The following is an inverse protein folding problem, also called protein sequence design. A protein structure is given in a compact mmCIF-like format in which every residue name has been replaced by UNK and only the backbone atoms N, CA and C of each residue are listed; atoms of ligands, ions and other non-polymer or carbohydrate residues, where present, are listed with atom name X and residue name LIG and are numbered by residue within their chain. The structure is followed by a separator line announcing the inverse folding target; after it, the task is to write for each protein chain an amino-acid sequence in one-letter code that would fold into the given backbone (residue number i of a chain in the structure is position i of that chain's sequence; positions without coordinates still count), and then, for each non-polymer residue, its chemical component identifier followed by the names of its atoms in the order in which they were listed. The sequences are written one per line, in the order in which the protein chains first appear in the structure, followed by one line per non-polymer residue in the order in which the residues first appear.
data_IF_218839069844
#
_entry.id   IF_218839069844
#
_cell.length_a   1.000
_cell.length_b   1.000
_cell.length_c   1.000
_cell.angle_alpha   90.00
_cell.angle_beta   90.00
_cell.angle_gamma   90.00
#
_symmetry.space_group_name_H-M   'P 1'
#
loop_
_entity.id
_entity.type
_entity.pdbx_description
1 polymer ?
#
# COMPACT_ATOMS: atom_id res chain seq x y z
N UNK A 1 -24.19 10.22 30.20
CA UNK A 1 -23.16 9.94 28.99
C UNK A 1 -23.22 11.48 28.11
N UNK A 2 -21.84 11.96 27.52
CA UNK A 2 -21.39 13.14 27.22
C UNK A 2 -22.02 12.31 25.48
N UNK A 3 -22.73 13.93 25.12
CA UNK A 3 -23.68 14.30 23.87
C UNK A 3 -22.11 14.08 22.89
N UNK A 4 -21.38 14.10 22.87
CA UNK A 4 -19.87 13.86 21.91
C UNK A 4 -18.91 13.52 22.84
N UNK A 5 -17.90 12.99 22.04
CA UNK A 5 -16.76 12.40 22.38
C UNK A 5 -15.41 13.18 21.78
N UNK A 6 -14.27 13.12 22.86
CA UNK A 6 -13.12 14.08 21.68
C UNK A 6 -12.39 12.82 21.22
N UNK A 7 -11.91 12.59 20.19
CA UNK A 7 -11.45 11.97 19.78
C UNK A 7 -9.70 12.23 18.94
N UNK A 8 -8.58 11.53 19.45
CA UNK A 8 -7.46 12.03 19.31
C UNK A 8 -6.70 11.22 18.15
N UNK A 9 -5.44 11.54 17.88
CA UNK A 9 -4.85 10.78 17.18
C UNK A 9 -3.96 10.03 17.66
N UNK A 10 -3.84 8.93 17.70
CA UNK A 10 -2.62 7.85 18.93
C UNK A 10 -1.45 7.61 17.74
N UNK A 11 -0.62 8.47 17.59
CA UNK A 11 0.21 8.25 16.85
C UNK A 11 1.38 7.03 17.53
N UNK A 12 1.69 5.83 16.87
CA UNK A 12 2.95 4.99 17.04
C UNK A 12 3.63 4.79 15.56
N UNK A 13 4.72 5.33 16.28
CA UNK A 13 6.10 4.73 14.99
C UNK A 13 6.00 3.73 14.49
N UNK A 14 5.48 2.55 14.84
CA UNK A 14 5.78 1.32 13.96
C UNK A 14 4.76 0.84 13.23
N UNK A 15 3.48 1.28 13.66
CA UNK A 15 1.94 0.72 12.33
C UNK A 15 1.98 2.88 11.60
N UNK A 16 2.56 3.63 11.73
CA UNK A 16 2.90 4.71 11.10
C UNK A 16 3.51 4.07 9.52
N UNK A 17 4.68 3.39 9.92
CA UNK A 17 5.50 3.92 9.42
C UNK A 17 4.89 2.21 8.40
N UNK A 18 4.49 0.90 9.30
CA UNK A 18 4.03 -0.47 8.55
C UNK A 18 2.28 -0.31 8.55
N UNK A 19 1.78 0.54 8.48
CA UNK A 19 0.60 0.31 8.38
C UNK A 19 -0.09 0.70 7.10
N UNK A 20 -1.34 0.14 6.78
CA UNK A 20 -2.36 0.34 5.50
C UNK A 20 -3.31 1.65 6.28
N UNK A 21 -3.89 2.27 5.15
CA UNK A 21 -5.12 3.32 4.96
C UNK A 21 -6.17 2.04 5.40
N UNK A 22 -7.05 2.69 6.68
CA UNK A 22 -8.29 2.00 6.96
C UNK A 22 -9.20 1.89 5.19
N UNK A 23 -8.93 2.73 4.22
CA UNK A 23 -9.81 2.99 3.30
C UNK A 23 -9.39 2.06 2.12
N UNK A 24 -8.17 1.59 2.49
CA UNK A 24 -7.58 0.66 1.74
C UNK A 24 -7.93 -1.29 1.22
N UNK A 25 -8.21 -1.51 -0.16
CA UNK A 25 -8.77 -2.90 -0.86
C UNK A 25 -8.71 -3.93 0.28
N UNK A 26 -7.01 -4.02 1.31
CA UNK A 26 -6.31 -4.14 2.35
C UNK A 26 -7.16 -4.42 3.52
N UNK A 27 -7.57 -3.22 4.30
CA UNK A 27 -8.42 -3.13 5.06
C UNK A 27 -9.84 -3.74 5.13
N UNK A 28 -10.28 -3.83 3.83
CA UNK A 28 -11.43 -4.10 3.65
C UNK A 28 -11.56 -5.88 2.98
N UNK A 29 -10.04 -6.38 2.72
CA UNK A 29 -10.26 -7.98 2.43
C UNK A 29 -9.90 -8.60 3.76
N UNK A 30 -8.89 -7.98 4.46
CA UNK A 30 -8.85 -8.51 5.57
C UNK A 30 -9.35 -8.20 7.29
N UNK A 31 -9.10 -6.98 7.23
CA UNK A 31 -9.84 -6.06 8.44
C UNK A 31 -11.10 -6.53 8.62
N UNK A 32 -11.95 -6.00 7.47
CA UNK A 32 -13.77 -6.41 7.77
C UNK A 32 -14.02 -8.09 8.11
N UNK A 33 -13.74 -8.99 8.18
CA UNK A 33 -14.37 -10.29 8.72
C UNK A 33 -13.65 -10.47 9.86
N UNK A 34 -12.63 -9.78 10.70
CA UNK A 34 -12.35 -9.45 11.95
C UNK A 34 -12.91 -8.69 12.65
N UNK A 35 -12.67 -7.54 12.04
CA UNK A 35 -13.11 -6.14 12.96
C UNK A 35 -14.67 -6.24 12.79
N UNK A 36 -15.46 -6.21 12.01
CA UNK A 36 -16.67 -6.31 11.41
C UNK A 36 -17.02 -5.30 10.70
N UNK A 37 -18.22 -4.95 9.92
CA UNK A 37 -18.21 -3.87 8.71
C UNK A 37 -18.46 -2.16 9.85
N UNK A 38 -19.33 -2.57 10.69
CA UNK A 38 -19.55 -0.84 11.08
C UNK A 38 -18.05 -0.23 11.89
N UNK A 39 -17.48 -1.11 12.67
CA UNK A 39 -16.07 -0.87 13.39
C UNK A 39 -14.85 -0.24 11.66
N UNK A 40 -14.85 -0.83 11.07
CA UNK A 40 -14.23 -0.56 9.41
C UNK A 40 -14.59 0.39 9.04
N UNK A 41 -16.14 1.02 9.41
CA UNK A 41 -16.57 2.45 8.55
C UNK A 41 -16.20 3.31 9.60
N UNK A 42 -16.52 2.77 10.71
CA UNK A 42 -16.19 4.12 11.75
C UNK A 42 -15.08 4.40 11.52
N UNK A 43 -13.67 3.34 11.38
CA UNK A 43 -12.18 3.59 11.27
C UNK A 43 -11.76 4.60 10.05
N UNK A 44 -12.63 4.26 9.05
CA UNK A 44 -12.88 5.16 7.45
C UNK A 44 -13.20 6.85 7.35
N UNK A 45 -14.24 6.89 8.56
CA UNK A 45 -14.95 8.10 8.81
C UNK A 45 -14.25 9.10 9.74
N UNK A 46 -13.40 8.13 10.86
CA UNK A 46 -12.26 8.89 11.38
C UNK A 46 -11.36 9.25 10.63
N UNK A 47 -11.06 8.23 9.80
CA UNK A 47 -10.13 8.90 9.37
C UNK A 47 -10.03 10.07 7.92
N UNK A 48 -11.16 9.81 7.43
CA UNK A 48 -11.48 11.92 6.96
C UNK A 48 -11.30 12.51 7.20
N UNK A 49 -12.41 12.32 8.66
CA UNK A 49 -12.16 13.65 9.61
C UNK A 49 -10.91 14.05 9.93
N UNK A 50 -10.11 12.63 10.13
CA UNK A 50 -8.85 13.43 10.62
C UNK A 50 -7.53 14.01 9.82
N UNK A 51 -7.76 13.84 8.35
CA UNK A 51 -7.45 14.25 7.15
C UNK A 51 -8.30 15.21 6.90
N UNK A 52 -8.79 16.12 7.01
CA UNK A 52 -9.57 16.74 6.65
C UNK A 52 -9.33 17.83 8.05
N UNK A 53 -9.21 17.47 9.43
CA UNK A 53 -8.70 18.42 10.30
C UNK A 53 -6.78 18.52 10.39
N UNK A 54 -6.15 18.16 9.53
CA UNK A 54 -5.01 17.70 9.44
C UNK A 54 -3.97 17.11 10.67
N UNK A 55 -5.03 16.02 11.28
CA UNK A 55 -4.24 15.72 12.44
C UNK A 55 -4.89 16.05 13.92
N UNK A 56 -5.64 16.90 14.38
CA UNK A 56 -6.12 18.25 15.13
C UNK A 56 -7.35 17.15 16.34
N UNK A 57 -7.51 17.28 17.31
CA UNK A 57 -8.26 16.91 17.98
C UNK A 57 -9.57 16.82 17.88
N UNK A 58 -10.45 15.94 17.12
CA UNK A 58 -11.68 15.86 16.56
C UNK A 58 -12.73 15.78 17.86
N UNK A 59 -13.79 16.56 17.91
CA UNK A 59 -15.18 16.31 19.03
C UNK A 59 -16.25 15.99 17.64
N UNK A 60 -16.75 14.58 18.13
CA UNK A 60 -17.27 13.83 17.63
C UNK A 60 -18.61 14.16 18.71
N UNK A 61 -19.87 14.32 17.94
CA UNK A 61 -21.35 14.42 18.12
C UNK A 61 -21.80 12.64 18.45
N UNK A 62 -21.93 11.90 18.90
CA UNK A 62 -22.08 10.63 19.02
C UNK A 62 -23.41 10.44 18.11
N UNK A 63 -24.93 11.24 18.04
CA UNK A 63 -26.25 10.81 17.15
C UNK A 63 -25.41 11.29 15.92
N UNK A 64 -24.95 12.33 15.54
CA UNK A 64 -24.68 12.24 14.57
C UNK A 64 -23.57 11.75 13.39
N UNK A 65 -22.91 11.27 14.27
CA UNK A 65 -21.74 10.34 13.84
C UNK A 65 -22.52 8.69 13.62
N UNK A 66 -23.54 8.41 14.61
CA UNK A 66 -24.15 7.23 14.19
C UNK A 66 -25.18 7.39 13.07
N UNK A 67 -25.85 8.32 13.01
CA UNK A 67 -26.48 8.73 11.62
C UNK A 67 -25.82 8.48 10.64
N UNK A 68 -24.65 9.38 10.44
CA UNK A 68 -23.69 9.10 8.92
C UNK A 68 -23.24 7.88 8.68
N UNK A 69 -22.99 7.13 10.07
CA UNK A 69 -22.69 5.51 9.81
C UNK A 69 -23.62 4.64 9.99
N UNK A 70 -25.30 5.10 9.51
CA UNK A 70 -26.35 4.34 9.15
C UNK A 70 -26.83 3.32 10.11
N UNK A 71 -26.33 3.51 11.93
CA UNK A 71 -26.10 3.02 13.05
C UNK A 71 -27.49 3.38 13.64
N UNK A 72 -28.10 2.84 13.84
CA UNK A 72 -29.37 3.40 15.37
C UNK A 72 -29.35 4.27 15.68
N UNK A 73 -30.07 5.41 16.08
CA UNK A 73 -29.85 6.64 16.75
C UNK A 73 -29.76 6.41 18.56
N UNK A 74 -29.39 4.74 18.76
CA UNK A 74 -29.36 4.64 20.44
C UNK A 74 -28.40 5.39 20.84
N UNK A 75 -28.89 6.28 21.97
CA UNK A 75 -27.83 6.98 22.54
C UNK A 75 -27.44 6.12 24.01
N UNK A 76 -26.00 5.95 24.49
CA UNK A 76 -25.72 5.24 26.00
C UNK A 76 -24.44 4.35 25.44
N UNK A 77 -24.00 3.66 26.80
CA UNK A 77 -23.12 2.92 26.73
C UNK A 77 -23.27 1.77 26.48
N UNK A 78 -23.98 1.10 25.24
CA UNK A 78 -24.39 0.00 25.09
C UNK A 78 -25.25 0.40 23.20
N UNK A 79 -25.25 1.74 23.07
CA UNK A 79 -25.18 2.09 21.61
C UNK A 79 -24.34 1.53 20.72
N UNK A 80 -24.99 1.35 19.31
CA UNK A 80 -24.15 0.43 18.42
C UNK A 80 -22.38 1.00 18.03
N UNK A 81 -22.83 2.31 18.01
CA UNK A 81 -21.82 3.54 17.77
C UNK A 81 -20.18 3.14 19.16
N UNK A 82 -21.06 3.04 20.50
CA UNK A 82 -19.83 2.68 21.37
C UNK A 82 -19.59 1.08 21.52
N UNK A 83 -20.20 0.47 21.12
CA UNK A 83 -19.56 -1.14 20.68
C UNK A 83 -18.92 -1.06 19.62
N UNK A 84 -18.88 -0.22 18.62
CA UNK A 84 -17.99 0.00 17.13
C UNK A 84 -16.23 0.18 17.68
N UNK A 85 -16.84 1.68 19.18
CA UNK A 85 -15.19 1.88 19.51
C UNK A 85 -14.80 0.98 20.50
N UNK A 86 -15.60 0.47 21.50
CA UNK A 86 -15.42 -0.58 22.07
C UNK A 86 -14.68 -1.87 21.42
N UNK A 87 -14.76 -2.17 20.37
CA UNK A 87 -14.49 -3.91 19.34
C UNK A 87 -12.95 -2.74 18.96
N UNK A 88 -12.90 -1.43 18.51
CA UNK A 88 -11.56 -0.62 17.52
C UNK A 88 -10.60 -0.93 18.82
N UNK A 89 -11.31 -1.13 20.17
CA UNK A 89 -10.32 -0.63 21.45
C UNK A 89 -10.06 -2.07 21.70
N UNK A 90 -10.51 -3.61 21.39
CA UNK A 90 -10.48 -5.07 21.41
C UNK A 90 -9.16 -5.25 20.16
N UNK A 91 -9.11 -4.39 19.37
CA UNK A 91 -8.33 -4.78 18.09
C UNK A 91 -6.95 -3.92 18.37
N UNK A 92 -6.81 -3.29 19.24
CA UNK A 92 -5.80 -1.97 19.69
C UNK A 92 -5.64 -0.91 18.68
N UNK A 93 -6.98 -0.69 17.89
CA UNK A 93 -6.78 0.36 17.04
C UNK A 93 -7.80 1.42 17.66
N UNK A 94 -7.83 1.49 18.78
CA UNK A 94 -8.27 2.44 20.27
C UNK A 94 -7.58 2.57 21.24
N UNK A 95 -8.03 3.39 21.74
CA UNK A 95 -7.47 3.14 23.43
C UNK A 95 -8.59 4.25 23.77
N UNK A 96 -9.03 3.93 24.93
CA UNK A 96 -10.25 4.58 25.71
C UNK A 96 -9.59 5.07 27.13
N UNK A 97 -8.67 6.00 27.64
CA UNK A 97 -8.67 6.48 28.85
C UNK A 97 -9.92 6.45 29.39
N UNK A 98 -9.50 5.73 30.67
CA UNK A 98 -10.35 5.72 31.91
C UNK A 98 -10.97 6.45 32.82
N UNK A 99 -10.18 7.81 32.48
CA UNK A 99 -10.24 8.82 33.71
C UNK A 99 -10.63 10.01 32.61
N UNK A 100 -11.00 9.83 31.24
CA UNK A 100 -11.08 10.93 30.40
C UNK A 100 -12.20 10.67 29.58
N UNK A 101 -13.12 11.48 29.39
CA UNK A 101 -14.02 11.05 27.70
C UNK A 101 -13.60 11.13 26.45
N UNK A 102 -11.92 10.74 26.44
CA UNK A 102 -10.89 10.62 24.81
C UNK A 102 -10.79 10.11 24.45
N UNK A 103 -10.96 9.59 23.82
CA UNK A 103 -10.46 8.26 22.33
C UNK A 103 -9.44 8.33 21.73
N UNK A 104 -8.42 7.84 21.75
CA UNK A 104 -6.96 8.03 21.16
C UNK A 104 -7.51 6.56 20.04
N UNK A 105 -7.25 7.01 18.85
CA UNK A 105 -7.30 6.53 17.68
C UNK A 105 -6.50 6.28 16.61
N UNK A 106 -5.97 4.98 16.18
CA UNK A 106 -5.00 4.89 14.91
C UNK A 106 -5.36 5.28 13.81
N UNK A 107 -4.55 6.15 13.22
CA UNK A 107 -5.06 6.60 11.80
C UNK A 107 -5.02 5.47 10.82
N UNK A 108 -3.78 5.14 10.83
CA UNK A 108 -3.47 3.27 10.08
C UNK A 108 -3.86 1.78 10.86
N UNK A 109 -3.96 0.85 9.91
CA UNK A 109 -4.62 -0.33 10.68
C UNK A 109 -3.29 -0.88 10.58
N UNK A 110 -2.66 -1.81 11.49
CA UNK A 110 -1.41 -2.75 11.51
C UNK A 110 -1.71 -3.53 10.53
N UNK A 111 -0.39 -4.38 10.25
CA UNK A 111 -0.83 -5.62 9.38
C UNK A 111 -1.73 -6.93 10.08
N UNK A 112 -2.54 -7.37 9.46
CA UNK A 112 -2.85 -8.38 10.28
C UNK A 112 -2.15 -10.10 10.98
N UNK A 113 -2.19 -9.20 12.17
CA UNK A 113 -1.13 -10.10 13.46
C UNK A 113 -1.57 -12.02 12.91
N UNK A 114 -0.52 -12.33 13.69
CA UNK A 114 -0.62 -14.16 12.92
C UNK A 114 -1.86 -14.74 13.93
N UNK A 115 -2.01 -14.09 14.78
CA UNK A 115 -3.83 -14.60 15.83
C UNK A 115 -4.90 -14.35 15.02
N UNK A 116 -4.93 -13.34 13.98
CA UNK A 116 -6.33 -13.16 13.64
C UNK A 116 -5.98 -14.31 11.73
N UNK A 117 -4.51 -13.80 11.43
CA UNK A 117 -4.60 -15.15 10.71
C UNK A 117 -5.57 -16.59 10.61
N UNK A 118 -4.95 -17.05 11.86
CA UNK A 118 -5.75 -18.06 12.21
C UNK A 118 -7.05 -18.26 12.03
N UNK A 119 -7.88 -17.50 12.07
CA UNK A 119 -9.50 -17.79 12.28
C UNK A 119 -9.85 -17.09 10.86
N UNK A 120 -9.29 -16.88 10.17
CA UNK A 120 -9.39 -16.35 8.54
C UNK A 120 -9.80 -17.57 7.66
N UNK A 121 -10.99 -17.65 6.95
CA UNK A 121 -11.12 -18.87 5.85
C UNK A 121 -9.97 -18.94 5.02
N UNK A 122 -9.80 -20.12 4.67
CA UNK A 122 -9.05 -20.61 3.60
C UNK A 122 -8.51 -19.56 2.26
N UNK A 123 -9.93 -19.16 2.05
CA UNK A 123 -9.42 -18.58 0.39
C UNK A 123 -8.61 -16.38 0.88
N UNK A 124 -9.04 -16.24 2.28
CA UNK A 124 -8.62 -15.24 2.77
C UNK A 124 -6.98 -15.05 2.99
N UNK A 125 -6.74 -16.46 2.95
CA UNK A 125 -5.50 -16.64 3.61
C UNK A 125 -4.06 -17.05 2.29
N UNK A 126 -5.03 -17.45 1.30
CA UNK A 126 -4.16 -17.35 0.49
C UNK A 126 -4.28 -16.04 -0.62
N UNK A 127 -4.91 -14.94 -0.27
CA UNK A 127 -5.23 -14.15 -0.91
C UNK A 127 -4.33 -13.30 -0.37
N UNK A 128 -4.18 -13.20 1.06
CA UNK A 128 -3.35 -12.95 2.72
C UNK A 128 -1.46 -13.04 1.93
N UNK A 129 -1.45 -14.31 1.51
CA UNK A 129 0.10 -14.57 0.89
C UNK A 129 0.69 -14.44 -0.51
N UNK A 130 -0.42 -13.90 -1.29
CA UNK A 130 -0.67 -13.24 -2.78
C UNK A 130 -0.33 -12.28 -2.26
N UNK A 131 -0.51 -11.30 -1.50
CA UNK A 131 -0.70 -9.79 -1.52
C UNK A 131 0.44 -9.62 -0.33
N UNK A 132 1.06 -10.13 0.38
CA UNK A 132 2.45 -10.51 0.96
C UNK A 132 3.52 -10.76 0.08
N UNK A 133 3.31 -12.05 -0.70
CA UNK A 133 3.96 -12.02 -1.91
C UNK A 133 4.39 -10.60 -3.12
N UNK A 134 3.12 -9.60 -2.84
CA UNK A 134 3.08 -8.46 -3.62
C UNK A 134 4.08 -7.32 -3.30
N UNK A 135 5.28 -7.08 -3.87
CA UNK A 135 6.25 -6.66 -3.15
C UNK A 135 6.29 -4.64 -2.64
N UNK A 136 5.36 -4.86 -1.84
CA UNK A 136 4.49 -3.45 -1.36
C UNK A 136 4.98 -2.58 -0.57
N UNK A 137 6.16 -2.96 0.39
CA UNK A 137 6.20 -2.06 1.69
C UNK A 137 7.68 -2.60 1.82
N UNK A 138 8.36 -3.63 2.14
CA UNK A 138 9.93 -3.54 1.97
C UNK A 138 10.23 -3.12 0.89
N UNK A 139 9.58 -3.42 -0.28
CA UNK A 139 10.04 -2.47 -1.64
C UNK A 139 10.06 -1.29 -1.45
N UNK A 140 9.23 -0.41 -1.15
CA UNK A 140 9.37 0.85 -1.15
C UNK A 140 10.67 1.91 -0.66
N UNK A 141 11.14 0.89 0.78
CA UNK A 141 13.06 1.28 0.61
C UNK A 141 13.41 0.24 0.11
N UNK A 142 13.36 -0.38 -0.77
CA UNK A 142 14.00 -1.57 -1.61
C UNK A 142 14.04 -0.87 -2.78
N UNK A 143 12.76 -0.16 -3.17
CA UNK A 143 13.24 0.54 -4.75
C UNK A 143 13.26 2.30 -4.41
N UNK A 144 13.26 3.11 -2.87
CA UNK A 144 14.32 3.96 -3.21
C UNK A 144 16.17 3.56 -3.25
N UNK A 145 16.70 2.59 -2.59
CA UNK A 145 17.97 2.18 -2.38
C UNK A 145 18.24 1.80 -3.89
N UNK A 146 17.02 0.90 -4.76
CA UNK A 146 17.14 0.73 -6.26
C UNK A 146 17.31 2.04 -6.82
N UNK A 147 16.68 3.06 -6.88
CA UNK A 147 16.56 3.94 -7.67
C UNK A 147 18.02 5.16 -7.13
N UNK A 148 18.28 4.91 -6.11
CA UNK A 148 19.55 5.64 -5.49
C UNK A 148 21.04 4.98 -6.02
N UNK A 149 20.73 3.99 -6.39
CA UNK A 149 21.96 3.24 -6.79
C UNK A 149 21.87 3.80 -8.68
N UNK A 150 20.65 3.61 -9.11
CA UNK A 150 20.43 3.94 -10.67
C UNK A 150 20.87 5.28 -10.95
N UNK A 151 20.61 6.25 -9.78
CA UNK A 151 21.29 7.68 -10.04
C UNK A 151 22.96 7.43 -9.89
N UNK A 152 23.00 7.12 -8.75
CA UNK A 152 24.67 6.67 -8.89
C UNK A 152 25.14 6.19 -9.68
N UNK A 153 24.75 5.42 -10.02
CA UNK A 153 25.90 4.21 -11.40
C UNK A 153 25.90 5.56 -12.40
N UNK A 154 24.58 5.96 -13.40
CA UNK A 154 24.48 6.76 -14.11
C UNK A 154 25.49 8.54 -13.56
N UNK A 155 25.39 8.84 -12.59
CA UNK A 155 26.38 10.09 -12.43
C UNK A 155 27.85 9.58 -12.38
N UNK A 156 28.70 8.51 -12.39
CA UNK A 156 29.58 8.10 -11.64
C UNK A 156 29.78 7.60 -13.78
N UNK A 157 29.14 7.07 -14.21
CA UNK A 157 29.39 6.76 -15.34
C UNK A 157 29.82 8.25 -16.48
N UNK A 158 29.00 8.99 -16.11
CA UNK A 158 28.97 10.41 -16.84
C UNK A 158 30.74 11.39 -15.94
N UNK A 159 31.29 10.58 -15.60
CA UNK A 159 32.63 10.85 -14.48
C UNK A 159 32.26 11.94 -13.15
N UNK A 160 31.53 12.01 -12.34
CA UNK A 160 31.29 12.58 -11.10
C UNK A 160 31.69 12.21 -10.19
N UNK A 161 32.75 12.93 -9.22
CA UNK A 161 33.21 12.08 -8.30
C UNK A 161 32.23 11.72 -6.97
N UNK A 162 32.95 10.42 -6.58
CA UNK A 162 31.32 9.77 -5.28
C UNK A 162 31.27 10.59 -4.25
N UNK A 163 32.64 11.26 -4.01
CA UNK A 163 31.68 12.56 -2.72
C UNK A 163 30.89 13.42 -3.35
N UNK A 164 30.67 13.83 -4.60
CA UNK A 164 29.79 14.38 -5.19
C UNK A 164 28.09 13.90 -5.18
N UNK A 165 28.20 12.31 -5.57
CA UNK A 165 27.33 12.29 -6.05
C UNK A 165 26.59 11.51 -4.60
N UNK A 166 27.43 11.42 -3.65
CA UNK A 166 26.47 11.13 -1.89
C UNK A 166 25.57 12.65 -1.75
N UNK A 167 26.40 13.71 -1.85
CA UNK A 167 25.75 15.14 -1.57
C UNK A 167 24.57 15.10 -2.51
N UNK A 168 24.20 14.86 -3.71
CA UNK A 168 23.38 15.27 -5.16
C UNK A 168 22.54 14.16 -4.23
N UNK A 169 22.51 12.85 -3.74
CA UNK A 169 21.79 11.73 -3.50
C UNK A 169 21.09 12.60 -1.96
N UNK A 170 21.80 12.78 -1.38
CA UNK A 170 21.02 13.73 -0.40
C UNK A 170 20.38 15.04 -0.82
N UNK A 171 20.93 15.70 -1.42
CA UNK A 171 19.83 16.43 -1.73
C UNK A 171 18.82 16.25 -2.63
N UNK A 172 18.56 14.84 -3.11
CA UNK A 172 17.50 14.72 -3.55
C UNK A 172 16.14 13.85 -2.73
N UNK A 173 16.96 14.28 -1.46
CA UNK A 173 16.23 13.40 -0.14
C UNK A 173 16.07 11.94 -0.24
N UNK A 174 16.88 11.11 -0.88
CA UNK A 174 17.16 9.62 -0.43
C UNK A 174 17.95 9.48 0.54
N UNK A 175 17.67 8.28 2.01
CA UNK A 175 18.00 7.83 3.36
C UNK A 175 19.29 7.87 3.14
N UNK A 176 20.24 8.25 4.19
CA UNK A 176 21.21 8.61 4.64
C UNK A 176 22.56 6.83 4.84
N UNK A 177 21.09 6.30 5.08
CA UNK A 177 21.76 5.13 4.91
C UNK A 177 21.85 4.14 3.65
N UNK A 178 21.22 4.99 2.44
CA UNK A 178 21.12 4.18 1.19
C UNK A 178 22.42 4.92 0.35
N UNK A 179 22.67 6.17 0.35
CA UNK A 179 23.57 7.02 -0.13
C UNK A 179 24.75 6.42 -0.40
N UNK A 180 25.76 6.26 0.93
CA UNK A 180 26.95 5.88 0.74
C UNK A 180 26.78 4.26 0.10
N UNK A 181 26.05 3.27 0.38
CA UNK A 181 26.04 1.82 0.08
C UNK A 181 25.63 2.06 -1.31
N UNK A 182 25.16 2.58 -2.58
CA UNK A 182 24.65 2.90 -3.34
C UNK A 182 25.82 3.70 -4.42
N UNK A 183 27.08 4.49 -3.58
CA UNK A 183 27.71 5.12 -4.31
C UNK A 183 28.89 3.92 -4.40
N UNK A 184 29.46 3.23 -3.23
CA UNK A 184 30.17 2.35 -2.93
C UNK A 184 29.64 1.21 -4.11
N UNK A 185 28.43 0.61 -4.55
CA UNK A 185 28.43 -0.42 -5.12
C UNK A 185 28.61 0.33 -6.86
N UNK A 186 28.15 1.66 -6.86
CA UNK A 186 28.22 2.28 -8.40
C UNK A 186 29.56 1.78 -9.14
N UNK A 187 30.26 2.76 -7.89
CA UNK A 187 31.34 2.75 -8.24
C UNK A 187 32.71 1.37 -8.12
N UNK A 188 32.10 0.27 -7.43
CA UNK A 188 32.55 -0.53 -7.75
C UNK A 188 32.36 -1.30 -8.91
N UNK A 189 31.11 -0.97 -9.47
CA UNK A 189 30.24 -1.88 -10.94
C UNK A 189 31.62 -1.01 -11.99
N UNK A 190 31.62 0.33 -12.42
CA UNK A 190 32.43 1.43 -12.91
C UNK A 190 33.68 0.13 -12.93
N UNK A 191 34.76 0.58 -11.76
CA UNK A 191 35.75 -0.39 -11.76
C UNK A 191 35.76 -1.66 -12.02
N UNK A 192 34.98 -2.53 -11.96
CA UNK A 192 34.96 -3.90 -12.51
C UNK A 192 34.48 -3.72 -14.33
N UNK A 193 34.07 -2.79 -14.72
CA UNK A 193 33.86 -2.64 -16.31
C UNK A 193 34.70 -2.37 -16.69
N UNK A 194 35.79 -1.27 -16.27
CA UNK A 194 37.04 -0.80 -16.87
C UNK A 194 37.89 -1.69 -17.30
N UNK A 195 38.34 -2.62 -15.63
CA UNK A 195 38.75 -3.77 -15.37
C UNK A 195 38.47 -4.74 -17.05
N UNK A 196 37.31 -5.32 -16.93
CA UNK A 196 37.03 -6.08 -18.42
C UNK A 196 37.17 -5.56 -19.34
N UNK A 197 37.64 -4.47 -19.80
CA UNK A 197 37.39 -3.63 -20.55
C UNK A 197 39.02 -3.82 -21.21
N UNK A 198 39.65 -3.91 -20.26
CA UNK A 198 41.14 -3.50 -20.31
C UNK A 198 41.48 -5.13 -20.19
N UNK A 199 41.04 -6.13 -19.69
CA UNK A 199 41.87 -7.39 -19.99
C UNK A 199 41.34 -7.85 -21.84
N UNK A 200 39.89 -7.61 -21.95
CA UNK A 200 39.58 -7.15 -22.96
C UNK A 200 40.51 -6.97 -24.28
N UNK A 201 40.75 -5.79 -23.84
CA UNK A 201 41.67 -5.04 -25.08
C UNK A 201 43.52 -5.41 -24.92
N UNK A 202 43.82 -5.90 -23.78
CA UNK A 202 44.56 -6.83 -23.67
C UNK A 202 44.68 -8.02 -24.36
N UNK A 203 43.54 -8.92 -24.19
CA UNK A 203 43.42 -10.35 -24.76
C UNK A 203 43.68 -10.29 -26.37
N UNK A 204 42.83 -9.08 -26.92
CA UNK A 204 43.31 -8.70 -28.39
C UNK A 204 44.13 -8.64 -28.95
N UNK A 205 45.13 -7.79 -28.09
CA UNK A 205 46.37 -7.76 -28.32
C UNK A 205 47.69 -8.40 -27.83
N UNK A 206 47.08 -9.52 -27.18
CA UNK A 206 47.95 -10.68 -27.39
C UNK A 206 47.27 -11.92 -28.33
N UNK A 207 46.70 -11.68 -29.06
CA UNK A 207 46.23 -12.55 -30.31
C UNK A 207 47.22 -12.47 -31.28
N UNK A 208 48.04 -13.42 -31.67
CA UNK A 208 48.94 -13.11 -32.73
C UNK A 208 48.54 -12.49 -33.85
N UNK A 209 48.65 -11.84 -34.14
CA UNK A 209 48.17 -10.94 -35.86
C UNK A 209 49.18 -12.02 -37.12
N UNK A 210 48.79 -13.37 -36.95
CA UNK A 210 49.09 -13.90 -38.26
C UNK A 210 49.25 -12.75 -39.61
N UNK A 211 50.82 -12.53 -39.93
CA UNK A 211 50.94 -11.81 -40.90
C UNK A 211 50.77 -12.55 -42.75
N UNK A 212 49.82 -13.75 -42.63
CA UNK A 212 50.31 -14.28 -43.84
C UNK A 212 49.19 -15.08 -44.16
N UNK A 213 48.05 -14.05 -44.15
CA UNK A 213 46.76 -14.38 -45.45
C UNK A 213 46.67 -13.05 -46.13
N UNK A 214 46.94 -13.06 -47.65
CA UNK A 214 46.79 -12.82 -48.96
C UNK A 214 45.44 -13.11 -49.22
N UNK A 215 44.11 -12.35 -49.14
CA UNK A 215 43.06 -12.58 -49.37
C UNK A 215 43.11 -11.70 -50.87
N UNK A 216 43.01 -12.16 -51.60
CA UNK A 216 42.77 -11.83 -53.52
C UNK A 216 41.20 -11.02 -53.22
N UNK A 217 41.35 -9.91 -53.78
CA UNK A 217 40.09 -8.68 -54.18
C UNK A 217 38.79 -9.62 -54.60
N UNK A 218 38.03 -9.50 -53.38
CA UNK A 218 36.30 -9.40 -54.47
C UNK A 218 35.96 -8.07 -54.58
N UNK A 219 35.53 -7.22 -55.74
CA UNK A 219 34.72 -6.59 -55.63
C UNK A 219 33.59 -6.58 -54.99
N UNK A 220 33.28 -5.42 -53.99
CA UNK A 220 31.73 -4.82 -53.68
C UNK A 220 31.68 -3.22 -54.41
N UNK A 221 31.06 -3.44 -55.13
CA UNK A 221 30.66 -2.56 -55.98
C UNK A 221 30.33 -1.38 -55.43
N UNK A 222 31.31 0.00 -55.88
CA UNK A 222 30.86 1.28 -55.56
C UNK A 222 29.79 1.65 -56.45
N UNK A 223 28.72 2.18 -56.05
CA UNK A 223 27.78 2.94 -56.23
C UNK A 223 27.45 4.14 -55.65
N UNK A 224 28.70 5.16 -56.06
CA UNK A 224 28.35 6.48 -55.39
C UNK A 224 27.20 7.15 -56.50
N UNK A 225 26.49 8.39 -55.79
CA UNK A 225 25.97 9.14 -56.22
C UNK A 225 26.27 10.28 -55.86
N UNK A 226 26.99 11.68 -55.80
CA UNK A 226 27.37 12.81 -55.26
C UNK A 226 26.47 14.09 -55.79
N UNK A 227 26.30 15.39 -54.43
CA UNK A 227 26.18 16.15 -54.93
C UNK A 227 24.53 16.65 -54.74
N UNK A 228 23.81 17.79 -54.31
CA UNK A 228 24.90 19.05 -53.73
C UNK A 228 23.35 20.07 -53.35
N UNK A 229 23.59 20.81 -52.53
CA UNK A 229 22.97 22.08 -52.59
C UNK A 229 22.53 22.63 -50.74
N UNK A 230 22.92 23.13 -50.00
CA UNK A 230 22.20 24.08 -49.03
C UNK A 230 21.32 25.21 -49.32
N UNK A 231 20.42 26.07 -48.84
CA UNK A 231 21.45 26.53 -47.47
C UNK A 231 20.29 26.51 -46.22
N UNK A 232 20.53 27.25 -45.37
CA UNK A 232 19.94 27.67 -44.06
C UNK A 232 18.75 28.88 -44.43
N UNK A 233 17.68 28.99 -43.37
CA UNK A 233 17.49 29.19 -42.12
C UNK A 233 16.16 28.76 -41.49
N UNK A 234 16.46 29.49 -39.76
CA UNK A 234 15.36 30.29 -39.66
C UNK A 234 14.05 28.76 -39.50
N UNK A 235 13.46 28.60 -38.39
CA UNK A 235 12.46 29.19 -37.18
C UNK A 235 11.84 27.98 -36.40
N UNK A 236 11.80 28.33 -35.08
CA UNK A 236 10.64 28.45 -34.33
C UNK A 236 9.75 26.93 -34.64
N UNK A 237 10.00 26.38 -33.79
CA UNK A 237 8.33 25.35 -32.96
C UNK A 237 7.79 25.49 -31.63
N UNK A 238 6.71 26.28 -31.91
CA UNK A 238 6.01 26.72 -31.27
C UNK A 238 5.20 25.18 -30.01
N UNK A 239 5.53 25.46 -28.65
CA UNK A 239 4.48 24.84 -27.96
C UNK A 239 3.95 25.57 -27.28
N UNK A 240 2.79 26.47 -27.83
CA UNK A 240 1.29 26.43 -27.67
C UNK A 240 0.22 25.66 -27.61
N UNK A 241 -0.35 25.38 -26.32
CA UNK A 241 -1.73 25.30 -25.96
C UNK A 241 -2.41 24.36 -24.83
N UNK A 242 -2.50 25.12 -24.32
CA UNK A 242 -3.19 24.83 -23.11
C UNK A 242 -4.82 25.06 -23.13
N UNK A 243 -5.89 24.37 -23.32
CA UNK A 243 -7.12 25.01 -23.20
C UNK A 243 -7.49 25.15 -21.63
N UNK A 244 -7.62 26.11 -20.85
CA UNK A 244 -9.08 26.89 -20.15
C UNK A 244 -10.20 26.95 -21.03
N UNK A 245 -11.09 26.65 -20.36
CA UNK A 245 -12.38 27.76 -20.40
C UNK A 245 -12.64 28.55 -19.40
N UNK A 246 -12.88 29.43 -19.44
CA UNK A 246 -14.05 30.03 -18.33
C UNK A 246 -14.70 31.34 -19.56
N UNK A 247 -15.73 32.08 -18.84
CA UNK A 247 -17.25 31.70 -18.60
C UNK A 247 -17.91 32.70 -19.31
N UNK A 248 -19.66 32.54 -18.51
CA UNK A 248 -20.65 33.76 -19.34
C UNK A 248 -20.96 33.40 -20.56
N UNK A 249 -22.52 33.47 -20.51
CA UNK A 249 -23.48 33.94 -19.62
C UNK A 249 -25.00 33.59 -19.82
N UNK A 250 -26.05 33.68 -18.76
CA UNK A 250 -26.99 34.08 -19.05
C UNK A 250 -28.44 32.82 -19.45
N UNK A 251 -28.93 32.12 -19.24
CA UNK A 251 -30.58 32.97 -18.88
C UNK A 251 -31.26 31.82 -18.56
N UNK A 252 -31.74 32.31 -17.18
CA UNK A 252 -33.26 31.66 -16.64
C UNK A 252 -34.35 32.64 -16.75
N UNK A 253 -35.78 31.80 -16.79
CA UNK A 253 -36.26 31.13 -15.76
C UNK A 253 -37.30 30.47 -16.32
N UNK A 254 -37.68 29.68 -14.96
CA UNK A 254 -39.04 29.20 -14.40
C UNK A 254 -40.13 28.74 -15.18
N UNK A 255 -41.02 27.32 -14.14
CA UNK A 255 -42.04 27.27 -13.90
C UNK A 255 -42.83 26.13 -14.04
N UNK A 256 -43.12 26.00 -13.16
CA UNK A 256 -44.41 24.43 -12.82
C UNK A 256 -43.74 22.94 -13.25
N UNK A 257 -44.18 22.14 -11.79
CA UNK A 257 -45.13 20.87 -12.13
C UNK A 257 -46.78 20.82 -12.07
N UNK A 258 -47.38 20.38 -11.43
CA UNK A 258 -47.23 18.90 -10.77
C UNK A 258 -48.19 17.24 -11.53
N UNK A 259 -48.33 16.23 -10.99
CA UNK A 259 -49.21 15.57 -11.37
C UNK A 259 -48.83 13.93 -11.76
N UNK A 260 -48.27 12.97 -11.12
CA UNK A 260 -48.92 11.91 -10.30
C UNK A 260 -49.72 11.01 -12.18
N UNK A 261 -49.32 10.46 -11.75
CA UNK A 261 -50.37 9.00 -11.80
C UNK A 261 -49.44 7.14 -11.32
N UNK A 262 -49.68 6.54 -10.80
CA UNK A 262 -50.48 4.79 -10.82
C UNK A 262 -49.49 4.03 -10.93
N UNK A 263 -49.04 3.06 -10.16
CA UNK A 263 -48.80 1.63 -9.73
C UNK A 263 -48.92 0.44 -11.05
N UNK A 264 -48.36 -0.38 -10.82
CA UNK A 264 -48.94 -1.23 -9.36
C UNK A 264 -47.74 -2.15 -8.85
N UNK A 265 -46.75 -2.77 -7.87
CA UNK A 265 -46.88 -3.56 -6.54
C UNK A 265 -46.58 -4.83 -7.40
N UNK A 266 -45.38 -5.86 -7.56
CA UNK A 266 -45.31 -7.33 -7.72
C UNK A 266 -44.49 -7.92 -7.22
N UNK A 267 -45.52 -8.65 -5.70
CA UNK A 267 -44.45 -9.65 -4.70
C UNK A 267 -44.12 -10.13 -5.33
N UNK A 268 -42.56 -10.49 -4.68
CA UNK A 268 -42.16 -12.23 -4.51
C UNK A 268 -42.59 -12.84 -3.59
N UNK A 269 -42.76 -13.84 -3.29
CA UNK A 269 -43.12 -14.39 -1.79
C UNK A 269 -42.03 -15.17 -0.89
N UNK A 270 -41.54 -15.06 0.17
CA UNK A 270 -40.22 -15.83 0.89
C UNK A 270 -40.92 -17.33 0.60
N UNK A 271 -40.14 -17.98 0.30
CA UNK A 271 -39.91 -19.45 0.15
C UNK A 271 -39.07 -19.48 1.32
N UNK A 272 -39.41 -20.25 2.58
CA UNK A 272 -38.35 -21.05 3.24
C UNK A 272 -38.51 -22.64 3.55
N UNK A 273 -37.18 -23.06 3.09
CA UNK A 273 -37.23 -24.60 3.49
C UNK A 273 -37.13 -24.62 4.55
N UNK A 274 -37.99 -25.73 5.55
CA UNK A 274 -38.25 -26.12 7.10
C UNK A 274 -37.07 -27.57 6.62
N UNK A 275 -37.17 -28.32 7.77
CA UNK A 275 -35.99 -28.82 8.00
C UNK A 275 -36.59 -30.40 7.91
N UNK A 276 -35.77 -31.34 6.97
CA UNK A 276 -35.84 -32.69 7.17
C UNK A 276 -34.90 -33.45 8.01
N UNK A 277 -35.87 -34.65 9.23
CA UNK A 277 -35.10 -34.81 10.43
C UNK A 277 -35.09 -36.33 10.00
N UNK A 278 -33.79 -36.65 10.68
CA UNK A 278 -33.10 -38.09 11.18
C UNK A 278 -33.44 -39.31 10.25
N UNK A 279 -31.93 -39.86 10.18
CA UNK A 279 -32.14 -41.46 10.70
C UNK A 279 -30.47 -41.73 10.96
N UNK A 280 -29.99 -42.98 11.88
CA UNK A 280 -28.68 -42.88 12.89
C UNK A 280 -27.92 -43.72 12.44
N UNK A 281 -26.83 -43.63 13.26
CA UNK A 281 -26.22 -44.93 14.00
C UNK A 281 -24.82 -45.02 12.80
N UNK A 282 -23.76 -44.54 12.92
CA UNK A 282 -22.42 -45.19 13.19
C UNK A 282 -21.44 -44.32 14.04
N UNK A 283 -21.22 -45.53 15.18
CA UNK A 283 -20.27 -45.02 16.33
C UNK A 283 -18.94 -45.36 15.62
N UNK A 284 -18.20 -44.89 16.22
CA UNK A 284 -16.90 -45.11 16.67
C UNK A 284 -15.36 -45.07 15.91
N UNK A 285 -14.46 -44.86 16.43
CA UNK A 285 -13.16 -44.29 16.37
C UNK A 285 -12.38 -43.16 15.61
N UNK A 286 -12.12 -42.17 16.62
CA UNK A 286 -10.85 -41.73 16.58
C UNK A 286 -10.92 -40.74 18.14
N UNK A 287 -10.23 -41.22 19.04
CA UNK A 287 -10.46 -40.27 19.84
C UNK A 287 -8.26 -40.38 19.83
N UNK A 288 -7.62 -39.25 19.78
CA UNK A 288 -6.34 -40.10 20.49
C UNK A 288 -6.18 -39.85 21.98
N UNK A 289 -4.94 -40.40 22.30
CA UNK A 289 -4.48 -41.20 23.84
C UNK A 289 -4.40 -39.92 24.64
N UNK A 290 -5.22 -39.76 25.81
CA UNK A 290 -4.70 -38.87 27.06
C UNK A 290 -3.42 -39.48 27.42
N UNK A 291 -2.89 -38.34 27.17
CA UNK A 291 -1.27 -38.73 28.15
C UNK A 291 -1.65 -38.25 29.57
N UNK A 292 -1.13 -38.76 30.09
CA UNK A 292 -0.82 -38.86 31.83
C UNK A 292 0.18 -37.47 32.06
N UNK A 293 -0.45 -36.31 32.80
CA UNK A 293 0.39 -35.92 33.61
C UNK A 293 1.90 -36.43 34.52
N UNK A 294 2.96 -35.75 34.10
CA UNK A 294 4.51 -35.99 34.96
C UNK A 294 3.93 -36.33 36.62
N UNK A 295 4.59 -37.31 37.51
CA UNK A 295 4.36 -36.96 38.84
C UNK A 295 5.11 -35.74 39.68
N UNK A 296 4.27 -34.93 40.13
CA UNK A 296 4.82 -33.72 41.09
C UNK A 296 6.49 -34.55 41.84
N UNK A 297 7.54 -34.13 41.50
CA UNK A 297 8.36 -34.33 42.85
C UNK A 297 8.05 -33.74 44.06
N UNK A 298 7.59 -34.13 45.26
CA UNK A 298 7.47 -33.98 46.43
C UNK A 298 9.42 -33.11 47.01
N UNK A 299 9.83 -32.17 47.31
CA UNK A 299 10.98 -31.71 47.90
C UNK A 299 10.33 -32.63 49.23
N UNK A 300 11.51 -33.27 50.27
CA UNK A 300 11.10 -33.53 51.38
C UNK A 300 12.25 -32.26 52.16
N UNK A 301 12.06 -31.88 53.46
CA UNK A 301 13.19 -31.28 53.87
C UNK A 301 14.11 -32.15 54.49
N UNK A 302 15.30 -31.46 54.86
CA UNK A 302 16.44 -31.69 55.45
C UNK A 302 16.86 -33.39 55.23
#
# INVERSE_FOLDING_TARGET
MPAALIVRLWDDPVVTQHGYDPRSTYAEQFWLPTLGPSSLLLLRHLSTQFDASRGAELNIPIAATAQALGLGPREGKNSPLMRSFSRLAQFDLAHNHPDTDIWSVRPKVPPVTQRHIRRLPEPSLSALDAWNAQPSRLNADDDRIRRARRTAFILIENGELSDHVERILLGQGFPPSACRPAVEWAAQRHRLALAAESSALLARADQPTDPDLVQPPVETKVLVSVGAGGPSPDSDIDFGGTPTPDPSADEAPAVNGPSQDTAPSLGIPATRPAPLGLRPELRDRRRPPRIPPPPTRRRAPQ
#
